data_IF_373093464991
#
_entry.id   IF_373093464991
#
_cell.length_a   1.000
_cell.length_b   1.000
_cell.length_c   1.000
_cell.angle_alpha   90.00
_cell.angle_beta   90.00
_cell.angle_gamma   90.00
#
_symmetry.space_group_name_H-M   'P 1'
#
loop_
_entity.id
_entity.type
_entity.pdbx_description
1 polymer ?
#
# COMPACT_ATOMS: atom_id res chain seq x y z
N UNK A 1 -11.21 8.99 24.12
CA UNK A 1 -11.63 9.37 22.48
C UNK A 1 -10.33 9.75 22.33
N UNK A 2 -9.55 9.21 20.91
CA UNK A 2 -8.69 9.85 20.30
C UNK A 2 -9.04 10.65 19.25
N UNK A 3 -8.11 11.95 19.29
CA UNK A 3 -8.88 13.66 18.22
C UNK A 3 -7.95 12.86 16.93
N UNK A 4 -8.83 12.51 15.99
CA UNK A 4 -7.98 12.42 14.78
C UNK A 4 -7.86 13.77 13.48
N UNK A 5 -6.96 14.05 13.14
CA UNK A 5 -6.53 14.96 12.40
C UNK A 5 -6.13 14.24 11.18
N UNK A 6 -6.83 14.74 9.97
CA UNK A 6 -6.59 13.94 8.84
C UNK A 6 -5.46 15.19 7.65
N UNK A 7 -4.38 15.20 7.49
CA UNK A 7 -3.56 16.18 7.02
C UNK A 7 -3.45 16.34 5.06
N UNK A 8 -3.37 17.08 4.49
CA UNK A 8 -3.84 16.88 3.22
C UNK A 8 -2.52 16.28 2.31
N UNK A 9 -1.52 16.50 3.05
CA UNK A 9 0.19 15.64 2.43
C UNK A 9 0.78 14.87 3.42
N UNK A 10 1.94 14.36 3.28
CA UNK A 10 2.67 14.00 4.23
C UNK A 10 4.03 14.95 5.18
N UNK A 11 4.09 16.01 4.26
CA UNK A 11 4.92 16.93 5.17
C UNK A 11 4.18 17.84 5.87
N UNK A 12 2.64 18.18 6.05
CA UNK A 12 2.04 18.22 7.03
C UNK A 12 1.82 18.06 8.39
N UNK A 13 1.93 16.43 7.80
CA UNK A 13 2.17 15.63 9.33
C UNK A 13 3.32 15.15 9.71
N UNK A 14 4.45 15.65 9.40
CA UNK A 14 6.15 15.57 9.48
C UNK A 14 5.90 17.38 10.52
N UNK A 15 5.37 18.04 10.36
CA UNK A 15 5.40 19.23 11.01
C UNK A 15 4.88 19.19 11.89
N UNK A 16 3.92 18.94 11.84
CA UNK A 16 2.83 18.50 13.04
C UNK A 16 3.47 17.29 14.17
N UNK A 17 3.92 16.64 13.94
CA UNK A 17 5.12 15.47 15.05
C UNK A 17 5.80 16.67 15.37
N UNK A 18 6.66 17.02 14.67
CA UNK A 18 8.07 17.80 14.85
C UNK A 18 7.73 18.98 15.86
N UNK A 19 6.07 19.46 15.42
CA UNK A 19 5.93 20.41 16.92
C UNK A 19 4.98 20.19 18.18
N UNK A 20 4.77 18.96 18.40
CA UNK A 20 3.78 17.84 19.00
C UNK A 20 4.62 16.78 19.39
N UNK A 21 5.59 16.82 20.61
CA UNK A 21 6.35 14.97 20.64
C UNK A 21 5.37 14.06 21.33
N UNK A 22 4.22 14.61 21.74
CA UNK A 22 3.11 13.73 22.51
C UNK A 22 2.23 13.35 21.14
N UNK A 23 2.10 13.99 20.08
CA UNK A 23 1.59 13.77 18.81
C UNK A 23 2.07 12.29 17.81
N UNK A 24 0.56 11.35 17.69
CA UNK A 24 1.63 9.93 16.87
C UNK A 24 0.47 9.89 15.51
N UNK A 25 1.65 9.91 14.66
CA UNK A 25 1.55 9.92 12.75
C UNK A 25 0.95 8.77 12.48
N UNK A 26 0.55 8.45 11.80
CA UNK A 26 0.00 7.74 10.87
C UNK A 26 0.52 7.71 9.20
N UNK A 27 1.74 7.30 8.94
CA UNK A 27 2.20 7.79 7.11
C UNK A 27 2.39 6.04 6.42
N UNK A 28 1.96 6.21 5.12
CA UNK A 28 2.50 5.23 4.53
C UNK A 28 3.90 5.53 3.83
N UNK A 29 4.62 4.48 3.25
CA UNK A 29 6.14 4.40 2.78
C UNK A 29 5.82 5.23 1.51
N UNK A 30 6.93 5.98 0.77
CA UNK A 30 8.15 5.52 1.10
C UNK A 30 8.09 7.08 2.27
N UNK A 31 7.12 7.82 2.34
CA UNK A 31 6.93 9.18 2.89
C UNK A 31 7.52 8.45 4.69
N UNK A 32 7.08 8.06 5.24
CA UNK A 32 7.29 7.23 6.79
C UNK A 32 9.00 7.54 7.05
N UNK A 33 9.65 6.82 5.90
CA UNK A 33 11.07 6.17 5.79
C UNK A 33 11.71 8.49 5.90
N UNK A 34 10.91 8.90 4.60
CA UNK A 34 11.65 10.24 4.68
C UNK A 34 11.39 11.04 5.78
N UNK A 35 10.23 11.07 6.38
CA UNK A 35 9.72 12.00 7.37
C UNK A 35 10.92 11.48 8.99
N UNK A 36 11.04 10.25 9.27
CA UNK A 36 12.16 9.74 10.00
C UNK A 36 13.62 10.33 9.89
N UNK A 37 13.96 9.96 8.43
CA UNK A 37 15.64 10.42 7.97
C UNK A 37 15.21 12.27 7.95
N UNK A 38 14.15 12.98 8.15
CA UNK A 38 14.14 14.43 8.36
C UNK A 38 14.29 14.78 9.69
N UNK A 39 13.52 14.14 10.37
CA UNK A 39 13.82 14.54 12.18
C UNK A 39 14.32 14.56 12.92
N UNK A 40 15.71 13.92 12.33
CA UNK A 40 17.37 14.45 13.10
C UNK A 40 17.10 13.41 14.14
N UNK A 41 16.80 12.14 14.18
CA UNK A 41 15.95 11.26 15.02
C UNK A 41 15.04 11.48 16.46
N UNK A 42 14.54 12.43 16.55
CA UNK A 42 12.71 12.75 16.62
C UNK A 42 11.78 11.81 16.93
N UNK A 43 11.85 11.07 15.54
CA UNK A 43 10.87 10.27 15.44
C UNK A 43 11.43 8.55 15.02
N UNK A 44 10.09 7.71 15.78
CA UNK A 44 10.59 6.28 15.39
C UNK A 44 9.34 6.10 15.12
N UNK A 45 9.45 4.50 13.98
CA UNK A 45 7.92 3.81 13.66
C UNK A 45 7.79 2.70 13.91
N UNK A 46 7.76 2.59 15.44
CA UNK A 46 7.22 0.94 16.25
C UNK A 46 6.63 0.11 16.17
N UNK A 47 5.10 0.77 15.43
CA UNK A 47 4.03 -0.13 14.85
C UNK A 47 4.00 0.23 13.44
N UNK A 48 4.13 -1.24 12.65
CA UNK A 48 3.42 -1.58 11.53
C UNK A 48 1.97 -1.97 11.14
N UNK A 49 1.26 -0.70 11.04
CA UNK A 49 -0.05 -0.93 10.60
C UNK A 49 -0.85 -2.34 9.79
N UNK A 50 0.45 -2.81 8.87
CA UNK A 50 0.66 -4.29 7.82
C UNK A 50 0.35 -5.17 9.41
N UNK A 51 1.16 -5.40 10.24
CA UNK A 51 1.32 -6.68 11.02
C UNK A 51 0.22 -6.37 12.06
N UNK A 52 -0.54 -5.45 12.36
CA UNK A 52 -1.77 -5.23 13.44
C UNK A 52 -2.74 -5.52 12.57
N UNK A 53 -2.81 -4.88 11.57
CA UNK A 53 -3.95 -6.17 10.68
C UNK A 53 -3.23 -7.59 10.44
N UNK A 54 -2.96 -7.94 10.19
CA UNK A 54 -2.14 -9.24 9.74
C UNK A 54 -2.50 -10.18 11.16
N UNK A 55 -2.48 -9.68 12.46
CA UNK A 55 -2.56 -10.47 13.59
C UNK A 55 -3.59 -10.52 14.24
N UNK A 56 -4.61 -9.13 13.39
CA UNK A 56 -5.91 -8.84 13.93
C UNK A 56 -7.06 -9.85 13.10
N UNK A 57 -6.31 -10.16 11.27
CA UNK A 57 -7.36 -10.94 10.33
C UNK A 57 -7.07 -11.99 10.85
N UNK A 58 -5.95 -12.69 11.09
CA UNK A 58 -5.85 -14.03 11.92
C UNK A 58 -6.24 -14.73 10.41
N UNK A 59 -6.76 -15.84 10.30
CA UNK A 59 -6.96 -17.18 9.53
C UNK A 59 -8.52 -16.93 8.46
N UNK A 60 -8.75 -15.46 8.47
CA UNK A 60 -9.59 -14.93 7.46
C UNK A 60 -9.16 -14.59 6.15
N UNK A 61 -8.07 -14.73 6.19
CA UNK A 61 -7.08 -14.26 4.72
C UNK A 61 -7.38 -12.56 4.38
N UNK A 62 -7.61 -11.83 4.99
CA UNK A 62 -7.78 -10.48 4.72
C UNK A 62 -6.33 -10.06 5.18
N UNK A 63 -5.86 -9.22 4.16
CA UNK A 63 -4.83 -7.91 4.44
C UNK A 63 -5.21 -6.85 4.41
N UNK A 64 -4.22 -6.12 5.04
CA UNK A 64 -4.09 -4.50 4.65
C UNK A 64 -3.95 -3.85 3.16
N UNK A 65 -5.07 -3.85 2.19
CA UNK A 65 -4.46 -3.63 0.91
C UNK A 65 -4.63 -1.52 0.71
N UNK A 66 -3.86 -1.45 0.77
CA UNK A 66 -3.72 0.30 0.02
C UNK A 66 -3.87 0.18 -1.35
N UNK A 67 -3.53 -0.52 -2.24
CA UNK A 67 -3.88 -0.52 -3.55
C UNK A 67 -4.06 -1.41 -4.44
N UNK A 68 -4.98 -1.11 -5.71
CA UNK A 68 -4.84 -2.23 -6.60
C UNK A 68 -4.78 -1.71 -7.93
N UNK A 69 -4.79 -2.64 -8.96
CA UNK A 69 -5.08 -2.33 -10.54
C UNK A 69 -6.46 -2.80 -11.03
N UNK A 70 -6.91 -1.83 -11.59
CA UNK A 70 -8.45 -1.96 -12.29
C UNK A 70 -8.15 -2.00 -13.38
N UNK A 71 -8.92 -3.08 -14.32
CA UNK A 71 -9.18 -2.90 -15.85
C UNK A 71 -10.70 -3.01 -15.62
N UNK A 72 -10.57 -2.62 -16.97
CA UNK A 72 -12.79 -3.03 -17.32
C UNK A 72 -12.43 -3.65 -17.92
N UNK A 73 -13.28 -4.51 -17.53
CA UNK A 73 -13.94 -5.75 -18.18
C UNK A 73 -13.92 -5.84 -19.43
N UNK A 74 -13.94 -5.17 -20.52
CA UNK A 74 -14.75 -5.11 -21.90
C UNK A 74 -12.81 -4.99 -22.90
N UNK A 75 -12.12 -4.09 -21.53
CA UNK A 75 -10.51 -4.51 -22.23
C UNK A 75 -10.07 -5.77 -22.20
N UNK A 76 -10.34 -6.29 -20.59
CA UNK A 76 -9.83 -7.35 -20.62
C UNK A 76 -10.22 -9.02 -21.70
N UNK A 77 -11.62 -8.27 -21.48
CA UNK A 77 -11.76 -9.58 -22.62
C UNK A 77 -11.49 -9.71 -23.86
N UNK A 78 -11.19 -8.34 -24.64
CA UNK A 78 -11.17 -7.92 -25.74
C UNK A 78 -9.22 -8.06 -26.43
N UNK A 79 -8.46 -8.10 -25.28
CA UNK A 79 -7.04 -8.15 -24.57
C UNK A 79 -6.41 -9.00 -24.27
N UNK A 80 -7.28 -9.97 -24.33
CA UNK A 80 -6.06 -11.20 -22.92
C UNK A 80 -5.31 -11.09 -22.83
N UNK A 81 -4.32 -11.25 -23.87
CA UNK A 81 -2.77 -11.53 -23.78
C UNK A 81 -2.14 -10.14 -23.31
N UNK A 82 -2.55 -8.97 -23.43
CA UNK A 82 -2.23 -7.60 -23.09
C UNK A 82 -2.33 -7.66 -21.39
N UNK A 83 -3.61 -7.83 -21.18
CA UNK A 83 -3.79 -7.88 -19.39
C UNK A 83 -2.41 -9.12 -19.27
N UNK A 84 -2.71 -10.20 -19.69
CA UNK A 84 -1.41 -11.33 -19.08
C UNK A 84 -0.05 -10.93 -19.05
N UNK A 85 0.52 -10.29 -20.67
CA UNK A 85 1.85 -9.39 -20.35
C UNK A 85 1.93 -8.74 -19.19
N UNK A 86 0.57 -7.71 -18.98
CA UNK A 86 0.99 -6.79 -18.25
C UNK A 86 0.99 -7.33 -16.73
N UNK A 87 0.24 -8.13 -16.11
CA UNK A 87 0.44 -9.03 -14.94
C UNK A 87 1.80 -9.78 -14.94
N UNK A 88 2.65 -10.11 -16.04
CA UNK A 88 3.77 -11.15 -15.97
C UNK A 88 4.78 -9.67 -16.00
N UNK A 89 4.43 -8.75 -16.59
CA UNK A 89 6.05 -7.61 -16.36
C UNK A 89 5.65 -7.36 -14.71
N UNK A 90 4.11 -7.05 -14.46
CA UNK A 90 4.03 -6.34 -12.86
C UNK A 90 5.33 -7.33 -11.77
N UNK A 91 4.33 -8.58 -12.32
CA UNK A 91 5.26 -9.79 -11.27
C UNK A 91 6.85 -9.31 -11.33
N UNK A 92 7.39 -9.57 -12.37
CA UNK A 92 8.68 -9.09 -12.84
C UNK A 92 9.61 -7.88 -12.53
N UNK A 93 8.48 -6.75 -12.16
CA UNK A 93 8.91 -5.41 -12.04
C UNK A 93 9.05 -5.69 -10.15
N UNK A 94 7.97 -6.31 -9.63
CA UNK A 94 8.19 -6.14 -8.08
C UNK A 94 9.09 -7.31 -7.37
N UNK A 95 9.47 -8.36 -8.61
CA UNK A 95 10.59 -9.27 -7.90
C UNK A 95 12.04 -8.43 -7.91
N UNK A 96 12.38 -7.66 -9.32
CA UNK A 96 13.35 -7.08 -9.58
C UNK A 96 13.59 -5.81 -8.38
N UNK A 97 12.60 -5.14 -7.63
CA UNK A 97 12.80 -3.72 -6.80
C UNK A 97 13.12 -4.41 -5.88
N UNK A 98 12.58 -5.71 -5.29
CA UNK A 98 12.53 -6.19 -4.20
C UNK A 98 13.83 -7.10 -3.94
N UNK A 99 14.46 -7.36 -4.89
CA UNK A 99 15.82 -8.34 -5.13
C UNK A 99 16.75 -7.17 -5.41
N UNK A 100 16.72 -5.71 -5.43
CA UNK A 100 17.95 -4.75 -5.82
C UNK A 100 17.33 -3.71 -5.19
N UNK A 101 17.09 -3.10 -4.22
CA UNK A 101 16.65 -1.70 -3.82
C UNK A 101 17.38 -0.77 -4.66
N UNK A 102 18.65 -1.05 -4.32
CA UNK A 102 19.53 0.06 -4.41
C UNK A 102 19.42 0.27 -6.08
N UNK A 103 19.54 -0.43 -6.81
CA UNK A 103 19.34 -0.70 -8.05
C UNK A 103 18.11 0.34 -8.38
N UNK A 104 17.23 0.47 -7.51
CA UNK A 104 16.04 1.02 -8.36
C UNK A 104 15.75 2.45 -7.25
N UNK A 105 16.68 2.58 -6.65
CA UNK A 105 15.87 3.78 -5.90
C UNK A 105 16.52 4.62 -6.37
N UNK A 106 17.64 5.49 -7.44
CA UNK A 106 17.69 6.47 -8.22
C UNK A 106 16.10 6.55 -9.27
N UNK A 107 15.83 5.65 -9.76
CA UNK A 107 14.00 5.67 -10.39
C UNK A 107 13.05 6.13 -9.96
N UNK A 108 13.12 5.68 -8.36
CA UNK A 108 12.10 6.53 -7.58
C UNK A 108 11.93 7.88 -7.87
N UNK A 109 13.33 8.18 -7.40
CA UNK A 109 13.78 9.45 -7.78
C UNK A 109 13.31 10.08 -8.45
N UNK A 110 13.78 9.96 -9.69
CA UNK A 110 13.81 10.59 -11.43
C UNK A 110 12.05 10.51 -11.63
N UNK A 111 11.75 9.49 -11.15
CA UNK A 111 9.49 9.54 -10.94
C UNK A 111 9.19 10.48 -10.24
N UNK A 112 9.73 11.30 -9.82
CA UNK A 112 9.46 12.34 -8.34
C UNK A 112 8.89 11.92 -6.93
N UNK A 113 8.79 10.88 -6.67
CA UNK A 113 8.12 10.16 -5.84
C UNK A 113 8.92 10.42 -3.97
N UNK A 114 10.23 10.58 -3.88
CA UNK A 114 11.18 11.10 -3.09
C UNK A 114 12.04 12.17 -3.56
N UNK A 115 12.44 12.39 -2.90
CA UNK A 115 14.03 13.34 -3.57
C UNK A 115 15.29 13.03 -3.58
N UNK A 116 15.55 12.05 -2.72
CA UNK A 116 16.68 10.55 -2.12
C UNK A 116 16.79 9.52 -2.65
N UNK A 117 17.41 9.56 -2.79
CA UNK A 117 17.63 7.63 -3.54
C UNK A 117 18.38 7.18 -2.32
N UNK A 118 19.20 7.39 -1.32
CA UNK A 118 19.42 6.60 0.00
C UNK A 118 17.67 6.35 0.58
N UNK A 119 17.30 7.46 0.84
CA UNK A 119 15.74 7.20 1.36
C UNK A 119 14.56 6.43 0.66
N UNK A 120 14.99 6.61 -0.58
CA UNK A 120 14.34 5.67 -1.36
C UNK A 120 14.63 4.23 -1.44
N UNK A 121 15.93 3.58 -1.53
CA UNK A 121 16.60 2.53 -1.17
C UNK A 121 16.02 2.06 -0.07
N UNK A 122 16.10 2.95 1.27
CA UNK A 122 15.94 2.03 2.68
C UNK A 122 13.91 1.97 2.64
N UNK A 123 13.32 2.98 1.79
CA UNK A 123 11.96 2.49 2.09
C UNK A 123 11.18 1.54 1.09
N UNK A 124 12.00 1.02 0.49
CA UNK A 124 11.22 0.29 -0.91
C UNK A 124 10.85 -1.14 0.47
N UNK A 125 11.77 -1.82 1.18
CA UNK A 125 11.52 -3.27 1.76
C UNK A 125 10.19 -3.12 2.48
N UNK A 126 10.03 -1.83 3.08
CA UNK A 126 8.58 -0.98 3.68
C UNK A 126 7.64 -0.91 2.88
N UNK A 127 7.64 -0.47 1.61
CA UNK A 127 6.29 -0.40 0.61
C UNK A 127 5.92 -2.00 0.68
N UNK A 128 6.55 -2.97 1.03
CA UNK A 128 5.72 -4.32 0.48
C UNK A 128 4.91 -4.59 -0.69
N UNK A 129 6.16 -4.08 -1.61
CA UNK A 129 5.16 -4.36 -3.10
C UNK A 129 5.32 -5.77 -3.33
N UNK A 130 4.00 -5.94 -3.89
CA UNK A 130 3.99 -7.14 -3.98
C UNK A 130 2.57 -7.44 -5.62
N UNK A 131 2.46 -8.63 -6.08
CA UNK A 131 1.98 -8.52 -7.34
C UNK A 131 1.12 -9.71 -7.19
N UNK A 132 -0.32 -10.17 -6.54
CA UNK A 132 -0.80 -10.72 -5.97
C UNK A 132 -2.25 -11.01 -6.98
N UNK A 133 -2.23 -12.20 -7.44
CA UNK A 133 -3.10 -12.65 -8.45
C UNK A 133 -4.19 -13.71 -8.29
N UNK A 134 -5.16 -14.04 -8.92
CA UNK A 134 -5.81 -14.92 -8.68
C UNK A 134 -6.73 -15.15 -7.42
N UNK A 135 -6.81 -16.34 -6.82
CA UNK A 135 -7.41 -16.67 -5.94
C UNK A 135 -6.74 -15.89 -4.08
N UNK A 136 -5.42 -15.84 -4.39
CA UNK A 136 -5.09 -15.52 -3.26
C UNK A 136 -5.32 -13.51 -2.86
N UNK A 137 -5.22 -13.11 -4.65
CA UNK A 137 -5.87 -11.70 -4.73
C UNK A 137 -7.28 -11.39 -4.40
N UNK A 138 -8.26 -12.79 -4.88
CA UNK A 138 -9.94 -12.59 -4.08
C UNK A 138 -9.74 -12.90 -2.74
N UNK A 139 -9.08 -13.72 -1.76
CA UNK A 139 -9.48 -13.79 -0.67
C UNK A 139 -8.57 -12.31 0.17
N UNK A 140 -7.49 -11.78 -0.57
CA UNK A 140 -6.61 -10.64 0.32
C UNK A 140 -8.11 -9.53 0.26
N UNK A 141 -8.33 -9.21 -1.02
CA UNK A 141 -9.49 -8.32 -1.31
C UNK A 141 -10.70 -8.58 -0.78
N UNK A 142 -11.12 -9.45 -0.61
CA UNK A 142 -12.64 -10.01 -0.54
C UNK A 142 -12.55 -9.96 1.59
N UNK A 143 -11.75 -10.54 2.03
CA UNK A 143 -11.22 -10.15 3.22
C UNK A 143 -11.27 -9.06 3.70
N UNK A 144 -10.42 -7.82 2.66
CA UNK A 144 -10.45 -6.59 3.53
C UNK A 144 -11.78 -5.49 3.11
N UNK A 145 -12.62 -6.27 1.80
CA UNK A 145 -13.55 -5.26 1.83
C UNK A 145 -14.47 -5.85 2.69
N UNK A 146 -14.37 -6.86 3.13
CA UNK A 146 -15.30 -7.76 4.53
C UNK A 146 -15.33 -6.47 5.35
N UNK A 147 -14.36 -6.65 6.18
CA UNK A 147 -13.74 -5.76 7.05
C UNK A 147 -14.22 -4.60 7.43
N UNK A 148 -14.17 -3.67 5.95
CA UNK A 148 -14.65 -2.53 5.47
C UNK A 148 -16.32 -2.42 5.71
N UNK A 149 -16.70 -3.48 5.21
CA UNK A 149 -18.61 -3.57 5.29
C UNK A 149 -18.70 -3.39 6.69
N UNK A 150 -18.06 -4.41 7.80
CA UNK A 150 -18.67 -4.87 9.34
C UNK A 150 -18.15 -3.23 9.55
N UNK A 151 -17.59 -2.47 9.46
CA UNK A 151 -17.69 -1.25 10.17
C UNK A 151 -18.41 -0.30 9.58
N UNK A 152 -19.00 -0.22 8.46
CA UNK A 152 -19.79 0.24 7.70
C UNK A 152 -19.98 0.27 5.82
N UNK A 153 -20.98 -0.09 5.67
CA UNK A 153 -21.43 -0.68 4.27
C UNK A 153 -21.29 0.05 3.45
N UNK A 154 -21.62 1.45 3.87
CA UNK A 154 -21.37 2.70 2.41
C UNK A 154 -20.08 2.83 2.19
N UNK A 155 -19.11 2.03 2.57
CA UNK A 155 -17.37 1.96 2.58
C UNK A 155 -17.24 1.06 1.24
N UNK A 156 -18.14 0.09 1.10
CA UNK A 156 -18.04 -0.97 -0.34
C UNK A 156 -19.20 -0.27 -1.15
N UNK A 157 -20.15 0.57 -0.87
CA UNK A 157 -21.09 0.82 -1.62
C UNK A 157 -22.21 0.48 -1.62
N UNK A 158 -22.76 -0.22 -0.35
CA UNK A 158 -23.90 -1.11 0.07
C UNK A 158 -23.56 -2.37 0.71
N UNK A 159 -22.82 -3.16 -0.30
CA UNK A 159 -23.01 -4.88 -0.73
C UNK A 159 -21.38 -5.27 -0.67
N UNK A 160 -21.06 -6.10 -0.35
CA UNK A 160 -20.00 -6.60 -1.03
C UNK A 160 -20.08 -7.31 -2.63
N UNK A 161 -19.21 -6.64 -2.88
CA UNK A 161 -18.63 -7.14 -4.37
C UNK A 161 -18.95 -8.85 -5.17
N UNK A 162 -19.81 -9.02 -6.36
CA UNK A 162 -19.92 -10.21 -6.21
C UNK A 162 -18.80 -11.08 -7.02
N UNK A 163 -18.58 -12.19 -7.50
CA UNK A 163 -17.25 -12.94 -8.03
C UNK A 163 -16.99 -11.92 -9.62
N UNK A 164 -17.87 -11.70 -10.29
CA UNK A 164 -17.16 -10.78 -11.63
C UNK A 164 -16.81 -9.88 -11.36
N UNK A 165 -16.40 -9.29 -9.81
CA UNK A 165 -15.87 -8.18 -9.75
C UNK A 165 -14.03 -8.69 -9.68
N UNK A 166 -13.88 -9.31 -9.54
CA UNK A 166 -12.29 -9.84 -9.39
C UNK A 166 -11.75 -10.65 -10.45
N UNK A 167 -10.88 -10.03 -11.16
CA UNK A 167 -9.83 -10.86 -12.55
C UNK A 167 -9.22 -11.80 -11.76
N UNK A 168 -10.02 -13.10 -12.36
CA UNK A 168 -9.71 -14.93 -12.89
C UNK A 168 -9.07 -15.15 -13.84
N UNK A 169 -7.83 -15.17 -13.99
CA UNK A 169 -6.86 -15.78 -15.10
C UNK A 169 -7.72 -17.45 -15.44
#
# INVERSE_FOLDING_TARGET
QVALEFKSEPTEVLSALLADPSAVGVLPEPFKTAAIAKSEGKLSAPVSLTDVWDESAGDTGSRLLTGVTVVRRAFAEEHPEAVAEFLSCHAASVEAVNAAPADWAQAVVDAGIVDNATIAEKAIPGCMLVCQTGKDMKAALGGYLQVLADADASAVGGKLPADDFYYME
#
